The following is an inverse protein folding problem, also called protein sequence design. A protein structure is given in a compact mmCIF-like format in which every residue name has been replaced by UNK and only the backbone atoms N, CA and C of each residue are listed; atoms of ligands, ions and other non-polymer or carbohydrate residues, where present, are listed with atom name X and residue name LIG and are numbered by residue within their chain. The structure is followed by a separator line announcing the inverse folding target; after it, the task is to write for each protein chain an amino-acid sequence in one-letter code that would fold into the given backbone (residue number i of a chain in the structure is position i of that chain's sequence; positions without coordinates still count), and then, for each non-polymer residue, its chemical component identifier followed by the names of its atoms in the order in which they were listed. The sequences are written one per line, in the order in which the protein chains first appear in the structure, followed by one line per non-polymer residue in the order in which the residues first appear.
data_IF_322148737487
#
_entry.id   IF_322148737487
#
_cell.length_a   1.000
_cell.length_b   1.000
_cell.length_c   1.000
_cell.angle_alpha   90.00
_cell.angle_beta   90.00
_cell.angle_gamma   90.00
#
_symmetry.space_group_name_H-M   'P 1'
#
loop_
_entity.id
_entity.type
_entity.pdbx_description
1 polymer ?
#
# COMPACT_ATOMS: atom_id res chain seq x y z
N UNK A 1 50.26 21.53 -17.69
CA UNK A 1 49.91 20.95 -16.07
C UNK A 1 49.42 22.36 -15.40
N UNK A 2 48.93 23.01 -15.86
CA UNK A 2 47.74 24.78 -15.67
C UNK A 2 46.23 24.78 -15.83
N UNK A 3 45.62 23.82 -16.44
CA UNK A 3 44.11 23.68 -17.09
C UNK A 3 43.54 23.10 -16.31
N UNK A 4 43.84 22.02 -15.76
CA UNK A 4 43.12 21.24 -15.11
C UNK A 4 42.79 21.61 -13.18
N UNK A 5 43.42 22.97 -12.89
CA UNK A 5 42.75 23.39 -11.99
C UNK A 5 42.06 24.49 -11.76
N UNK A 6 42.10 25.23 -12.81
CA UNK A 6 41.60 26.50 -12.69
C UNK A 6 39.94 25.82 -13.51
N UNK A 7 39.40 24.95 -14.06
CA UNK A 7 38.43 24.34 -13.61
C UNK A 7 37.86 23.86 -12.49
N UNK A 8 38.49 23.31 -11.76
CA UNK A 8 37.91 22.68 -10.38
C UNK A 8 37.75 24.13 -9.65
N UNK A 9 38.23 25.25 -9.74
CA UNK A 9 37.69 26.45 -8.44
C UNK A 9 36.72 26.96 -9.15
N UNK A 10 36.33 27.09 -10.85
CA UNK A 10 35.10 27.47 -11.20
C UNK A 10 34.09 27.27 -10.36
N UNK A 11 34.35 25.43 -10.73
CA UNK A 11 32.97 24.94 -10.70
C UNK A 11 31.98 24.61 -8.87
N UNK A 12 33.87 24.83 -8.04
CA UNK A 12 33.19 24.89 -7.00
C UNK A 12 32.39 26.08 -6.04
N UNK A 13 33.17 27.36 -6.82
CA UNK A 13 32.50 28.90 -6.73
C UNK A 13 31.20 28.69 -7.32
N UNK A 14 30.68 28.53 -8.60
CA UNK A 14 29.62 28.25 -9.27
C UNK A 14 28.23 27.66 -8.13
N UNK A 15 29.27 26.37 -7.36
CA UNK A 15 28.04 25.70 -6.32
C UNK A 15 27.75 26.44 -5.41
N UNK A 16 29.19 27.16 -4.86
CA UNK A 16 28.71 27.82 -4.16
C UNK A 16 27.68 29.73 -4.13
N UNK A 17 27.88 29.93 -5.30
CA UNK A 17 26.71 31.23 -5.69
C UNK A 17 25.29 30.16 -6.30
N UNK A 18 25.79 29.39 -6.58
CA UNK A 18 23.84 28.64 -6.82
C UNK A 18 23.34 28.55 -5.62
N UNK A 19 23.78 27.92 -4.28
CA UNK A 19 23.43 27.35 -3.22
C UNK A 19 23.03 28.76 -2.29
N UNK A 20 23.95 29.92 -2.71
CA UNK A 20 24.05 30.75 -2.09
C UNK A 20 22.62 31.68 -2.95
N UNK A 21 22.22 31.35 -4.34
CA UNK A 21 20.90 32.05 -4.55
C UNK A 21 19.85 31.32 -4.51
N UNK A 22 19.99 29.87 -4.69
CA UNK A 22 18.33 28.78 -3.74
C UNK A 22 18.30 29.32 -2.91
N UNK A 23 18.90 29.52 -1.60
CA UNK A 23 18.65 30.05 -0.34
C UNK A 23 18.09 31.29 -0.01
N UNK A 24 18.20 32.35 -1.42
CA UNK A 24 17.47 33.98 -1.38
C UNK A 24 16.09 33.97 -2.12
N UNK A 25 15.55 32.57 -2.62
CA UNK A 25 14.58 32.96 -3.59
C UNK A 25 12.96 32.37 -3.50
N UNK A 26 12.63 32.02 -2.23
CA UNK A 26 11.45 31.63 -1.60
C UNK A 26 11.07 32.58 -0.33
N UNK A 27 10.46 33.23 -0.44
CA UNK A 27 9.77 33.80 0.97
C UNK A 27 10.01 34.95 0.50
N UNK A 28 9.28 36.39 -0.32
CA UNK A 28 9.06 37.30 0.57
C UNK A 28 9.15 37.74 1.55
N UNK A 29 9.72 38.06 2.39
CA UNK A 29 9.68 38.56 3.92
C UNK A 29 10.90 37.25 4.61
N UNK A 30 11.97 37.65 3.93
CA UNK A 30 12.92 36.08 4.43
C UNK A 30 13.16 35.94 5.75
N UNK A 31 12.00 35.66 6.46
CA UNK A 31 12.68 34.69 7.90
C UNK A 31 13.33 33.01 7.54
N UNK A 32 14.81 33.19 8.03
CA UNK A 32 16.00 32.44 8.09
C UNK A 32 15.87 31.84 8.67
N UNK A 33 14.70 31.34 9.77
CA UNK A 33 14.73 31.26 10.99
C UNK A 33 15.49 29.35 10.93
N UNK A 34 16.47 29.51 11.79
CA UNK A 34 16.87 28.07 12.29
C UNK A 34 16.33 27.23 13.21
N UNK A 35 16.23 26.12 12.74
CA UNK A 35 15.60 25.21 13.82
C UNK A 35 16.16 25.00 15.14
N UNK A 36 18.00 24.86 15.04
CA UNK A 36 18.70 24.66 16.69
C UNK A 36 18.02 26.06 17.40
N UNK A 37 17.69 27.72 16.50
CA UNK A 37 17.08 28.79 17.39
C UNK A 37 15.99 28.08 18.41
N UNK A 38 15.09 27.42 17.59
CA UNK A 38 13.52 27.07 18.02
C UNK A 38 13.81 26.04 19.40
N UNK A 39 14.68 25.48 19.00
CA UNK A 39 15.30 24.25 19.94
C UNK A 39 16.10 24.80 21.20
N UNK A 40 16.56 25.84 20.88
CA UNK A 40 17.41 26.34 21.93
C UNK A 40 16.67 27.17 22.51
N UNK A 41 15.16 28.11 22.13
CA UNK A 41 14.29 28.89 22.58
C UNK A 41 13.27 28.10 23.54
N UNK A 42 13.16 27.08 22.85
CA UNK A 42 11.92 26.18 24.00
C UNK A 42 12.42 25.88 24.92
N UNK A 43 14.28 25.52 25.29
CA UNK A 43 14.43 24.29 26.09
C UNK A 43 15.00 25.72 26.88
N UNK A 44 15.21 27.12 27.09
CA UNK A 44 15.74 27.86 27.56
C UNK A 44 14.16 28.67 28.36
N UNK A 45 13.09 28.44 27.69
CA UNK A 45 11.75 29.09 27.73
C UNK A 45 11.33 27.80 28.89
N UNK A 46 11.50 26.96 28.87
CA UNK A 46 11.68 25.65 29.90
C UNK A 46 12.22 25.80 31.29
N UNK A 47 13.37 26.06 31.17
CA UNK A 47 14.49 26.03 32.34
C UNK A 47 13.98 27.34 32.91
N UNK A 48 14.25 28.51 32.62
CA UNK A 48 14.31 29.41 32.92
C UNK A 48 15.43 30.40 33.11
N UNK A 49 16.93 29.53 32.71
CA UNK A 49 17.76 29.58 32.97
C UNK A 49 19.28 29.25 31.80
N UNK A 50 19.98 30.28 31.83
CA UNK A 50 20.70 30.40 31.13
C UNK A 50 22.15 28.99 30.91
N UNK A 51 22.72 28.84 31.94
CA UNK A 51 23.19 27.95 31.76
C UNK A 51 23.01 26.58 32.23
N UNK A 52 21.87 26.04 32.57
CA UNK A 52 21.13 24.90 32.78
C UNK A 52 20.17 24.58 31.35
N UNK A 53 20.11 25.48 30.15
CA UNK A 53 19.65 25.33 29.19
C UNK A 53 20.96 25.07 28.33
N UNK A 54 21.95 25.32 28.55
CA UNK A 54 23.10 24.92 27.91
C UNK A 54 23.42 23.58 28.53
N UNK A 55 23.80 23.32 29.36
CA UNK A 55 24.26 22.38 29.63
C UNK A 55 23.41 21.48 28.87
N UNK A 56 21.94 21.02 28.93
CA UNK A 56 20.95 20.16 28.38
C UNK A 56 21.18 20.39 27.27
N UNK A 57 21.56 21.00 26.20
CA UNK A 57 21.78 21.32 24.66
C UNK A 57 23.57 21.06 24.68
N UNK A 58 24.24 20.75 25.52
CA UNK A 58 25.48 20.68 25.05
C UNK A 58 26.27 21.16 24.53
N UNK A 59 25.93 22.67 24.59
CA UNK A 59 26.72 23.93 24.40
C UNK A 59 27.39 25.13 25.50
N UNK A 60 27.90 26.25 24.75
CA UNK A 60 28.34 27.05 25.60
C UNK A 60 27.58 28.33 25.63
N UNK A 61 27.16 28.38 27.54
CA UNK A 61 26.15 29.74 27.81
C UNK A 61 26.35 30.91 26.71
N UNK A 62 27.43 31.54 26.35
CA UNK A 62 27.77 32.57 24.84
C UNK A 62 27.19 32.09 23.96
N UNK A 63 26.84 30.90 23.63
CA UNK A 63 26.75 30.03 22.26
C UNK A 63 24.91 30.42 21.99
N UNK A 64 24.51 30.03 23.60
CA UNK A 64 22.64 29.96 23.65
C UNK A 64 22.68 31.43 24.06
N UNK A 65 23.15 32.12 24.36
CA UNK A 65 23.09 34.29 24.51
C UNK A 65 23.15 34.32 23.02
N UNK A 66 23.88 34.25 21.99
CA UNK A 66 23.85 34.75 21.04
C UNK A 66 22.73 33.99 20.12
N UNK A 67 23.09 32.84 19.76
CA UNK A 67 21.47 32.44 19.30
C UNK A 67 20.08 33.00 19.54
N UNK A 68 20.07 33.28 20.63
CA UNK A 68 18.68 33.79 21.52
C UNK A 68 18.04 35.11 21.03
N UNK A 69 19.64 36.01 20.76
CA UNK A 69 19.89 37.26 20.74
C UNK A 69 19.31 37.75 18.59
N UNK A 70 19.78 36.35 18.16
CA UNK A 70 19.87 36.45 16.87
C UNK A 70 18.48 35.85 16.76
N UNK A 71 17.62 35.46 17.35
CA UNK A 71 16.23 35.50 17.12
C UNK A 71 15.15 36.29 17.52
N UNK A 72 15.53 36.88 19.05
CA UNK A 72 14.87 37.83 19.01
C UNK A 72 15.14 39.18 18.03
N UNK A 73 15.70 39.14 16.97
CA UNK A 73 16.95 40.13 16.05
C UNK A 73 15.68 40.14 15.27
N UNK A 74 15.70 38.43 14.49
CA UNK A 74 15.26 38.35 13.08
C UNK A 74 13.40 38.59 13.62
N UNK A 75 13.07 38.16 15.05
CA UNK A 75 11.31 38.43 15.41
C UNK A 75 11.48 39.94 15.20
N UNK A 76 12.74 41.31 15.08
CA UNK A 76 12.28 42.24 15.86
C UNK A 76 11.68 42.77 17.66
N UNK A 77 11.63 41.66 18.18
CA UNK A 77 10.93 41.79 19.51
C UNK A 77 11.92 40.70 20.84
N UNK A 78 11.71 41.41 21.75
CA UNK A 78 12.16 40.42 22.99
C UNK A 78 11.03 39.14 23.35
N UNK A 79 11.74 38.06 23.77
CA UNK A 79 10.95 36.84 24.08
C UNK A 79 11.13 36.89 25.50
N UNK A 80 12.41 36.97 25.93
CA UNK A 80 12.68 37.04 27.55
C UNK A 80 12.75 38.23 28.21
N UNK A 81 12.84 38.65 29.26
CA UNK A 81 13.36 39.69 29.89
C UNK A 81 13.79 39.48 31.50
N UNK A 82 14.91 40.02 31.89
CA UNK A 82 15.30 39.71 33.42
C UNK A 82 14.14 40.36 34.68
N UNK A 83 14.12 39.21 35.58
CA UNK A 83 13.60 39.87 36.15
C UNK A 83 14.38 38.87 37.68
N UNK A 84 14.78 40.10 38.42
CA UNK A 84 16.02 39.97 39.23
C UNK A 84 17.17 39.34 38.93
N UNK A 85 17.38 38.19 39.06
CA UNK A 85 18.23 36.66 39.23
C UNK A 85 18.10 36.29 37.69
N UNK A 86 17.00 36.24 37.50
CA UNK A 86 16.33 35.22 36.67
C UNK A 86 15.77 35.68 35.41
N UNK A 87 15.59 35.45 34.76
CA UNK A 87 15.26 35.55 33.17
C UNK A 87 13.78 35.02 32.73
N UNK A 88 12.56 35.32 32.67
CA UNK A 88 11.68 35.04 32.19
C UNK A 88 11.02 34.99 30.88
N UNK A 89 9.92 34.43 30.16
CA UNK A 89 9.11 34.71 29.24
C UNK A 89 8.36 36.04 29.02
N UNK A 90 8.68 37.08 28.08
CA UNK A 90 7.96 38.26 28.16
C UNK A 90 6.17 37.95 27.96
N UNK A 91 5.18 38.21 27.63
CA UNK A 91 4.05 38.57 27.17
C UNK A 91 4.02 37.64 25.84
N UNK A 92 4.91 38.35 25.04
CA UNK A 92 5.14 37.68 22.93
C UNK A 92 6.10 36.37 22.85
N UNK A 93 6.69 35.91 24.42
CA UNK A 93 7.80 34.96 24.27
C UNK A 93 6.65 33.90 24.86
N UNK A 94 5.68 34.09 25.49
CA UNK A 94 4.74 32.72 25.91
C UNK A 94 3.97 32.41 24.59
N UNK A 95 3.71 33.28 24.33
CA UNK A 95 2.62 33.12 22.73
C UNK A 95 3.68 32.28 21.90
N UNK A 96 4.60 32.78 21.78
CA UNK A 96 5.81 32.07 20.63
C UNK A 96 6.12 30.85 20.88
N UNK A 97 6.40 30.63 22.72
CA UNK A 97 6.85 29.32 22.66
C UNK A 97 5.51 28.43 22.70
N UNK A 98 4.22 28.90 23.34
CA UNK A 98 3.07 27.98 22.87
C UNK A 98 3.25 26.91 21.46
N UNK A 99 3.05 27.98 20.24
CA UNK A 99 3.34 27.50 18.76
C UNK A 99 4.72 26.50 18.64
N UNK A 100 6.16 27.22 18.93
CA UNK A 100 7.00 26.36 18.59
C UNK A 100 7.25 25.21 19.20
N UNK A 101 6.62 25.10 20.57
CA UNK A 101 6.39 23.47 21.41
C UNK A 101 5.63 22.62 20.32
N UNK A 102 4.44 23.30 19.39
CA UNK A 102 4.01 22.46 18.88
C UNK A 102 4.85 21.85 17.51
N UNK A 103 4.92 23.11 16.55
CA UNK A 103 5.75 22.45 15.75
C UNK A 103 7.16 21.94 15.67
N UNK A 104 7.29 21.83 17.10
CA UNK A 104 8.81 20.71 17.35
C UNK A 104 8.24 19.80 17.25
N UNK A 105 7.47 19.29 18.66
CA UNK A 105 6.37 18.15 18.53
C UNK A 105 5.98 17.64 17.42
N UNK A 106 5.39 18.09 16.37
CA UNK A 106 5.26 17.71 14.89
C UNK A 106 6.19 17.07 14.32
N UNK A 107 7.42 17.99 14.47
CA UNK A 107 8.70 17.87 13.71
C UNK A 107 8.80 16.52 14.30
N UNK A 108 9.29 16.33 15.37
CA UNK A 108 9.84 15.13 16.46
C UNK A 108 8.95 13.85 15.68
N UNK A 109 7.53 14.10 15.48
CA UNK A 109 6.63 12.88 15.26
C UNK A 109 6.83 12.07 14.03
N UNK A 110 6.99 13.44 13.30
CA UNK A 110 7.09 13.41 11.69
C UNK A 110 8.31 12.40 11.52
N UNK A 111 9.53 12.06 12.03
CA UNK A 111 10.87 12.17 11.94
C UNK A 111 10.89 10.65 12.70
N UNK A 112 9.64 10.62 14.11
CA UNK A 112 9.94 9.23 14.17
C UNK A 112 9.30 8.24 13.57
N UNK A 113 7.95 8.85 13.05
CA UNK A 113 7.36 7.93 11.93
C UNK A 113 7.61 7.66 11.11
N UNK A 114 8.81 8.25 9.87
CA UNK A 114 9.66 8.16 9.17
C UNK A 114 10.89 7.21 9.19
N UNK A 115 11.28 6.96 10.65
CA UNK A 115 12.26 6.20 11.49
C UNK A 115 11.46 4.59 11.36
N UNK A 116 10.40 4.79 12.00
CA UNK A 116 9.31 3.63 11.97
C UNK A 116 9.70 2.65 10.65
N UNK A 117 9.25 3.58 9.38
CA UNK A 117 9.06 2.95 7.95
C UNK A 117 10.54 2.33 7.69
N UNK A 118 11.59 2.95 8.23
CA UNK A 118 12.91 2.53 7.76
C UNK A 118 13.25 1.26 8.33
N UNK A 119 12.68 0.52 9.76
CA UNK A 119 12.92 -0.15 10.44
C UNK A 119 12.03 -1.43 10.06
N UNK A 120 11.03 -0.97 9.08
CA UNK A 120 10.35 -2.16 8.70
C UNK A 120 9.15 -2.11 9.91
N UNK A 121 8.63 -1.14 10.21
CA UNK A 121 7.51 -1.00 10.84
C UNK A 121 6.86 -0.27 9.94
N UNK A 122 5.20 -0.20 10.18
CA UNK A 122 4.41 0.98 9.26
C UNK A 122 2.92 0.32 8.66
N UNK A 123 2.95 0.58 7.29
CA UNK A 123 1.12 0.31 7.44
C UNK A 123 1.55 0.10 5.89
N UNK A 124 0.37 -1.14 5.19
CA UNK A 124 0.79 -1.47 3.87
C UNK A 124 -0.83 -1.77 3.65
N UNK A 125 -0.54 -0.76 2.67
CA UNK A 125 -2.18 -0.67 1.43
C UNK A 125 -2.23 -1.56 0.66
N UNK A 126 -3.46 -2.68 1.01
CA UNK A 126 -3.80 -3.84 -0.11
C UNK A 126 -4.81 -3.36 -1.24
N UNK A 127 -4.84 -3.48 -1.97
CA UNK A 127 -5.91 -3.79 -2.90
C UNK A 127 -6.40 -5.52 -3.52
N UNK A 128 -7.36 -5.96 -3.19
CA UNK A 128 -7.39 -7.36 -3.97
C UNK A 128 -9.07 -7.47 -4.21
N UNK A 129 -9.18 -8.38 -5.48
CA UNK A 129 -10.29 -9.25 -5.89
C UNK A 129 -10.93 -9.57 -4.70
N UNK A 130 -12.66 -9.85 -4.62
CA UNK A 130 -13.26 -10.35 -3.36
C UNK A 130 -12.99 -11.81 -3.33
N UNK A 131 -12.63 -12.30 -4.55
CA UNK A 131 -12.61 -13.60 -4.39
C UNK A 131 -11.17 -14.27 -3.13
N UNK A 132 -10.40 -13.10 -3.72
CA UNK A 132 -9.16 -13.43 -2.43
C UNK A 132 -9.04 -13.29 -1.65
N UNK A 133 -9.91 -12.58 -0.88
CA UNK A 133 -10.50 -11.83 0.02
C UNK A 133 -10.82 -12.87 1.57
N UNK A 134 -11.74 -14.21 1.15
CA UNK A 134 -12.01 -14.84 1.96
C UNK A 134 -11.50 -15.89 2.63
N UNK A 135 -10.07 -16.21 1.73
CA UNK A 135 -8.86 -17.18 2.37
C UNK A 135 -7.70 -16.66 1.84
N UNK A 136 -7.13 -16.45 0.98
CA UNK A 136 -5.81 -16.40 0.35
C UNK A 136 -4.99 -15.18 1.04
N UNK A 137 -5.69 -13.66 1.03
CA UNK A 137 -5.20 -12.50 1.49
C UNK A 137 -5.40 -12.51 3.31
N UNK A 138 -6.48 -13.10 3.90
CA UNK A 138 -5.84 -13.40 5.12
C UNK A 138 -5.24 -14.13 5.77
N UNK A 139 -5.31 -15.19 5.25
CA UNK A 139 -4.26 -16.32 5.75
C UNK A 139 -2.68 -15.59 5.01
N UNK A 140 -2.68 -15.19 4.25
CA UNK A 140 -1.23 -14.38 3.97
C UNK A 140 -1.04 -13.49 5.17
N UNK A 141 -1.18 -12.32 5.00
CA UNK A 141 -1.27 -11.65 6.32
C UNK A 141 -1.22 -12.00 7.41
N UNK A 142 -2.33 -12.95 7.85
CA UNK A 142 -1.94 -13.41 9.34
C UNK A 142 -0.47 -14.00 9.84
N UNK A 143 -0.18 -15.32 8.75
CA UNK A 143 0.43 -16.02 8.71
C UNK A 143 2.09 -14.75 9.10
N UNK A 144 2.36 -13.77 7.59
CA UNK A 144 3.32 -13.00 7.80
C UNK A 144 3.16 -12.14 9.00
N UNK A 145 2.27 -11.83 9.87
CA UNK A 145 1.79 -11.24 11.23
C UNK A 145 2.62 -11.87 12.26
N UNK A 146 2.53 -13.34 12.33
CA UNK A 146 2.88 -14.07 13.61
C UNK A 146 4.21 -14.38 13.28
N UNK A 147 4.93 -13.95 12.29
CA UNK A 147 6.63 -14.32 11.75
C UNK A 147 7.23 -12.69 12.33
N UNK A 148 6.24 -11.48 12.68
CA UNK A 148 7.08 -10.10 13.22
C UNK A 148 6.03 -10.35 14.51
N UNK A 149 6.02 -11.10 15.29
CA UNK A 149 5.08 -10.47 16.63
C UNK A 149 5.64 -9.48 17.43
N UNK A 150 6.78 -8.59 17.23
CA UNK A 150 7.28 -7.63 17.61
C UNK A 150 7.46 -6.55 17.17
N UNK A 151 7.28 -6.82 15.88
CA UNK A 151 6.87 -5.28 15.05
C UNK A 151 5.27 -4.85 14.70
N UNK A 152 5.54 -3.38 14.87
CA UNK A 152 4.32 -2.34 15.16
C UNK A 152 3.93 -2.67 13.21
N UNK A 153 2.99 -3.51 13.09
CA UNK A 153 2.63 -3.67 11.28
C UNK A 153 1.62 -3.65 11.35
N UNK A 154 0.44 -2.54 10.32
CA UNK A 154 -0.84 -2.80 9.93
C UNK A 154 -0.64 -2.65 8.57
N UNK A 155 -2.31 -3.62 8.57
CA UNK A 155 -2.67 -3.36 6.58
C UNK A 155 -3.99 -2.59 6.37
N UNK A 156 -3.50 -1.92 5.65
CA UNK A 156 -5.38 -1.72 5.07
C UNK A 156 -5.47 -2.50 3.89
N UNK A 157 -6.86 -2.70 3.94
CA UNK A 157 -7.59 -2.89 2.77
C UNK A 157 -8.90 -2.91 2.22
N UNK A 158 -8.92 -3.14 1.01
CA UNK A 158 -9.87 -2.52 -0.45
C UNK A 158 -10.14 -3.74 -1.16
N UNK A 159 -11.49 -3.63 -1.45
CA UNK A 159 -11.79 -4.98 -2.46
C UNK A 159 -13.01 -3.93 -3.15
N UNK A 160 -12.94 -2.34 -3.03
CA UNK A 160 -14.26 -2.24 -3.90
C UNK A 160 -13.89 -2.04 -4.83
N UNK A 161 -13.14 -1.83 -5.56
CA UNK A 161 -13.03 -2.05 -6.98
C UNK A 161 -13.09 -3.64 -7.50
N UNK A 162 -14.23 -4.09 -7.85
CA UNK A 162 -14.21 -5.31 -8.24
C UNK A 162 -13.36 -5.90 -9.76
N UNK A 163 -12.64 -4.68 -10.20
CA UNK A 163 -11.76 -5.59 -11.65
C UNK A 163 -10.27 -5.09 -11.25
N UNK A 164 -9.37 -5.74 -11.93
CA UNK A 164 -8.39 -6.04 -11.76
C UNK A 164 -7.81 -4.18 -12.78
N UNK A 165 -8.68 -3.68 -13.16
CA UNK A 165 -8.10 -2.60 -14.21
C UNK A 165 -8.16 -1.57 -13.04
N UNK A 166 -9.40 -1.12 -12.63
CA UNK A 166 -9.23 -0.25 -11.45
C UNK A 166 -8.35 -0.59 -10.11
N UNK A 167 -7.83 -1.62 -9.68
CA UNK A 167 -7.02 -1.96 -8.72
C UNK A 167 -5.69 -1.32 -9.28
N UNK A 168 -5.38 -1.91 -10.68
CA UNK A 168 -4.01 -1.49 -11.18
C UNK A 168 -4.07 -0.11 -11.42
N UNK A 169 -5.03 0.44 -11.43
CA UNK A 169 -5.10 2.23 -11.88
C UNK A 169 -4.51 2.58 -10.53
N UNK A 170 -5.25 2.68 -9.20
CA UNK A 170 -5.29 3.28 -7.97
C UNK A 170 -3.56 2.30 -7.13
N UNK A 171 -3.56 1.47 -7.86
CA UNK A 171 -1.72 0.95 -7.68
C UNK A 171 -0.49 1.77 -8.38
N UNK A 172 -1.10 2.70 -10.05
CA UNK A 172 -0.16 3.40 -10.10
C UNK A 172 -0.50 4.77 -9.85
N UNK A 173 -1.49 4.86 -9.19
CA UNK A 173 -1.99 6.65 -8.14
C UNK A 173 -1.31 6.29 -7.16
N UNK A 174 -0.37 5.29 -6.69
CA UNK A 174 -0.22 5.07 -5.36
C UNK A 174 -1.07 5.48 -4.28
N UNK A 175 -2.27 4.26 -4.48
CA UNK A 175 -3.05 4.41 -3.62
C UNK A 175 -3.01 3.35 -2.97
N UNK A 176 -2.35 2.18 -3.49
CA UNK A 176 -1.99 0.82 -2.65
C UNK A 176 -0.07 1.10 -2.96
N UNK A 177 0.31 0.02 -1.74
CA UNK A 177 1.28 -0.79 -2.25
C UNK A 177 1.85 -1.75 -3.45
N UNK A 178 0.54 -2.50 -3.34
CA UNK A 178 0.15 -3.79 -4.10
C UNK A 178 -1.02 -4.35 -4.17
N UNK A 179 -1.04 -4.78 -5.23
CA UNK A 179 -2.64 -5.42 -5.48
C UNK A 179 -2.58 -6.92 -5.70
N UNK A 180 -3.65 -7.69 -5.58
CA UNK A 180 -3.95 -8.92 -5.57
C UNK A 180 -5.02 -8.68 -6.91
N UNK A 181 -4.63 -9.25 -7.98
CA UNK A 181 -5.69 -9.03 -9.33
C UNK A 181 -5.49 -10.00 -10.35
N UNK A 182 -5.62 -10.53 -11.31
CA UNK A 182 -5.74 -10.87 -12.60
C UNK A 182 -4.57 -10.08 -13.26
N UNK A 183 -3.88 -10.69 -13.79
CA UNK A 183 -2.98 -9.88 -14.90
C UNK A 183 -3.25 -9.02 -15.96
N UNK A 184 -3.08 -8.08 -16.40
CA UNK A 184 -3.41 -7.20 -17.34
C UNK A 184 -2.25 -7.16 -18.49
N UNK A 185 -3.07 -7.26 -20.02
CA UNK A 185 -1.91 -6.32 -20.81
C UNK A 185 -1.74 -5.51 -20.85
N UNK A 186 -0.98 -4.69 -21.35
CA UNK A 186 -0.39 -3.03 -21.55
C UNK A 186 -0.09 -2.45 -20.49
N UNK A 187 0.38 -2.70 -19.63
CA UNK A 187 1.03 -2.18 -18.01
C UNK A 187 2.27 -2.25 -17.68
N UNK A 188 3.01 -1.46 -18.80
CA UNK A 188 4.63 -1.36 -18.51
C UNK A 188 5.28 -1.40 -17.16
N UNK A 189 4.61 0.02 -16.23
CA UNK A 189 4.66 0.29 -14.97
C UNK A 189 4.83 -0.51 -14.01
N UNK A 190 4.06 -1.93 -13.85
CA UNK A 190 3.55 -2.59 -13.34
C UNK A 190 4.43 -4.09 -13.68
N UNK A 191 4.78 -4.87 -12.41
CA UNK A 191 5.28 -6.03 -12.26
C UNK A 191 4.03 -7.09 -11.65
N UNK A 192 3.92 -8.40 -12.63
CA UNK A 192 2.57 -9.38 -12.33
C UNK A 192 3.72 -10.13 -11.78
N UNK A 193 3.68 -11.00 -10.58
CA UNK A 193 4.13 -11.85 -9.98
C UNK A 193 3.28 -13.14 -9.57
N UNK A 194 3.65 -14.35 -10.32
CA UNK A 194 2.24 -15.19 -9.81
C UNK A 194 2.45 -15.86 -8.74
N UNK A 195 0.94 -15.85 -8.13
CA UNK A 195 0.85 -16.33 -6.60
C UNK A 195 0.08 -17.01 -6.36
N UNK A 196 -0.88 -17.40 -7.09
CA UNK A 196 -2.09 -18.56 -6.62
C UNK A 196 -2.89 -19.01 -7.78
N UNK A 197 -3.40 -20.23 -7.80
CA UNK A 197 -4.48 -20.53 -9.14
C UNK A 197 -5.55 -21.05 -8.23
N UNK A 198 -6.75 -20.54 -9.14
CA UNK A 198 -8.41 -21.21 -9.20
C UNK A 198 -9.24 -21.91 -10.00
N UNK A 199 -8.97 -23.03 -9.67
CA UNK A 199 -9.64 -24.21 -10.39
C UNK A 199 -11.31 -23.38 -10.95
N UNK A 200 -11.74 -23.62 -12.64
CA UNK A 200 -13.09 -23.58 -12.81
C UNK A 200 -13.47 -24.54 -12.81
N UNK A 201 -14.72 -25.06 -12.47
CA UNK A 201 -15.56 -26.32 -11.98
C UNK A 201 -17.08 -25.65 -12.56
N UNK A 202 -17.95 -27.02 -12.62
CA UNK A 202 -19.63 -26.85 -13.19
C UNK A 202 -20.30 -27.37 -11.82
N UNK A 203 -21.37 -26.23 -11.67
CA UNK A 203 -22.10 -26.20 -10.57
C UNK A 203 -23.31 -26.58 -10.71
N UNK A 204 -24.08 -27.68 -10.48
CA UNK A 204 -25.51 -28.27 -11.21
C UNK A 204 -26.47 -28.23 -9.69
N UNK A 205 -27.71 -28.22 -9.67
CA UNK A 205 -28.57 -28.89 -8.71
C UNK A 205 -28.33 -30.20 -8.38
N UNK A 206 -28.41 -30.73 -7.28
CA UNK A 206 -28.30 -32.02 -6.48
C UNK A 206 -29.20 -33.14 -7.84
N UNK A 207 -29.89 -32.92 -8.32
CA UNK A 207 -31.29 -33.62 -8.86
C UNK A 207 -31.01 -33.64 -10.36
N UNK A 208 -29.70 -32.94 -10.57
CA UNK A 208 -29.86 -32.07 -12.35
C UNK A 208 -28.99 -33.96 -12.66
N UNK A 209 -28.99 -34.51 -13.90
CA UNK A 209 -28.54 -35.79 -14.50
C UNK A 209 -27.18 -35.56 -14.70
N UNK A 210 -26.64 -34.44 -14.78
CA UNK A 210 -25.01 -34.18 -14.63
C UNK A 210 -24.79 -34.58 -13.21
N UNK A 211 -25.47 -34.76 -12.20
CA UNK A 211 -25.32 -34.29 -10.51
C UNK A 211 -24.64 -36.16 -10.82
N UNK A 212 -24.67 -37.14 -10.88
CA UNK A 212 -24.53 -38.66 -11.14
C UNK A 212 -23.09 -38.59 -11.74
N UNK A 213 -22.03 -37.48 -12.22
CA UNK A 213 -20.98 -37.61 -12.60
C UNK A 213 -20.28 -36.74 -11.60
N UNK A 214 -18.56 -37.06 -11.58
CA UNK A 214 -17.08 -36.66 -10.87
C UNK A 214 -17.15 -35.39 -12.05
N UNK A 215 -17.35 -35.39 -13.02
CA UNK A 215 -16.19 -34.12 -13.96
C UNK A 215 -17.71 -34.15 -15.10
N UNK A 216 -17.30 -33.48 -15.64
CA UNK A 216 -18.06 -32.98 -17.08
C UNK A 216 -17.12 -32.12 -17.99
N UNK A 217 -17.40 -32.68 -19.68
CA UNK A 217 -17.02 -31.63 -20.17
C UNK A 217 -17.34 -30.57 -20.13
N UNK A 218 -17.07 -29.18 -20.94
CA UNK A 218 -17.49 -28.19 -21.37
C UNK A 218 -18.62 -28.18 -22.46
N UNK A 219 -18.62 -28.97 -23.55
CA UNK A 219 -19.61 -29.09 -24.34
C UNK A 219 -20.68 -30.14 -24.05
N UNK A 220 -20.80 -30.94 -22.65
CA UNK A 220 -21.52 -31.38 -22.30
C UNK A 220 -23.00 -30.24 -21.53
N UNK A 221 -22.12 -29.76 -21.34
CA UNK A 221 -22.77 -28.33 -20.64
C UNK A 221 -23.62 -27.48 -21.33
N UNK A 222 -23.37 -28.01 -22.44
CA UNK A 222 -24.48 -27.14 -23.88
C UNK A 222 -25.46 -27.67 -23.95
N UNK A 223 -25.87 -28.91 -23.40
CA UNK A 223 -27.52 -29.21 -23.66
C UNK A 223 -28.03 -28.34 -22.65
N UNK A 224 -27.63 -27.75 -21.47
CA UNK A 224 -28.12 -26.71 -20.74
C UNK A 224 -28.28 -25.68 -20.06
N UNK A 225 -29.68 -24.76 -20.29
CA UNK A 225 -29.30 -23.48 -20.02
C UNK A 225 -28.09 -22.66 -18.29
N UNK A 226 -27.73 -22.24 -18.76
CA UNK A 226 -26.87 -21.47 -17.82
C UNK A 226 -26.64 -20.27 -17.26
N UNK A 227 -26.42 -20.14 -16.20
CA UNK A 227 -26.17 -18.77 -15.19
C UNK A 227 -24.87 -17.99 -15.70
N UNK A 228 -24.25 -16.82 -16.02
CA UNK A 228 -23.04 -16.67 -16.60
C UNK A 228 -22.74 -15.24 -16.27
N UNK A 229 -21.70 -14.74 -15.50
CA UNK A 229 -21.61 -13.69 -15.32
C UNK A 229 -21.54 -12.57 -16.46
N UNK A 230 -21.73 -11.02 -15.50
CA UNK A 230 -21.92 -10.04 -16.18
C UNK A 230 -20.48 -9.84 -16.96
N UNK A 231 -20.74 -9.01 -18.42
CA UNK A 231 -19.90 -9.03 -19.26
C UNK A 231 -18.49 -7.67 -18.66
N UNK A 232 -18.95 -7.01 -17.31
CA UNK A 232 -18.36 -6.56 -16.62
C UNK A 232 -17.14 -7.01 -16.00
N UNK A 233 -17.25 -8.31 -15.63
CA UNK A 233 -16.55 -9.60 -14.78
C UNK A 233 -15.54 -9.88 -15.71
N UNK A 234 -14.52 -9.28 -15.02
CA UNK A 234 -12.83 -10.47 -15.87
C UNK A 234 -13.19 -11.73 -15.83
N UNK A 235 -14.11 -12.37 -14.88
CA UNK A 235 -14.05 -14.23 -14.83
C UNK A 235 -15.15 -14.56 -16.43
N UNK A 236 -16.04 -13.47 -16.59
CA UNK A 236 -17.12 -13.61 -17.89
C UNK A 236 -16.57 -13.94 -18.90
N UNK A 237 -15.35 -12.89 -18.94
CA UNK A 237 -14.39 -13.13 -20.54
C UNK A 237 -13.37 -14.84 -20.67
N UNK A 238 -13.06 -14.62 -19.62
CA UNK A 238 -12.13 -16.28 -19.41
C UNK A 238 -13.73 -17.60 -19.91
N UNK A 239 -15.30 -17.28 -19.23
CA UNK A 239 -15.91 -18.42 -19.47
C UNK A 239 -16.46 -18.21 -20.99
N UNK A 240 -16.33 -17.17 -21.72
CA UNK A 240 -16.54 -16.75 -23.20
C UNK A 240 -15.48 -17.15 -24.14
N UNK A 241 -14.18 -17.20 -23.42
CA UNK A 241 -12.70 -17.52 -24.46
C UNK A 241 -12.98 -18.96 -24.49
N UNK A 242 -13.47 -19.98 -23.25
CA UNK A 242 -13.24 -21.09 -23.35
C UNK A 242 -14.62 -21.56 -24.06
N UNK A 243 -15.91 -21.35 -24.39
CA UNK A 243 -16.69 -21.61 -25.13
C UNK A 243 -16.44 -21.05 -26.84
N UNK A 244 -15.86 -20.24 -26.96
CA UNK A 244 -15.16 -19.80 -28.13
C UNK A 244 -14.18 -21.36 -28.78
N UNK A 245 -13.34 -21.67 -27.85
CA UNK A 245 -12.09 -22.01 -28.07
C UNK A 245 -13.00 -23.70 -28.53
N UNK A 246 -13.74 -24.31 -28.20
CA UNK A 246 -14.64 -25.32 -28.63
C UNK A 246 -15.99 -24.68 -29.77
N UNK A 247 -15.90 -23.22 -30.54
CA UNK A 247 -16.49 -23.13 -31.53
C UNK A 247 -18.13 -23.18 -30.78
N UNK A 248 -18.35 -22.65 -29.89
CA UNK A 248 -19.38 -23.04 -28.97
C UNK A 248 -19.68 -21.71 -28.78
N UNK A 249 -21.38 -21.86 -28.28
CA UNK A 249 -22.32 -20.75 -27.04
C UNK A 249 -23.02 -21.01 -26.32
N UNK A 250 -23.06 -21.02 -25.00
CA UNK A 250 -23.95 -21.57 -24.18
C UNK A 250 -25.20 -20.79 -24.44
N UNK A 251 -26.49 -21.58 -23.68
CA UNK A 251 -27.94 -20.83 -23.85
C UNK A 251 -27.71 -19.78 -22.21
N UNK A 252 -28.02 -18.83 -22.75
CA UNK A 252 -27.73 -18.07 -21.44
C UNK A 252 -29.57 -17.43 -20.65
N UNK A 253 -29.47 -18.48 -19.64
CA UNK A 253 -30.59 -17.85 -19.06
C UNK A 253 -30.90 -16.32 -18.25
N UNK A 254 -29.93 -16.27 -17.72
CA UNK A 254 -28.89 -14.78 -16.72
C UNK A 254 -28.00 -14.77 -16.53
N UNK A 255 -27.58 -13.37 -16.22
CA UNK A 255 -26.63 -12.71 -15.48
C UNK A 255 -26.76 -11.92 -14.51
N UNK A 256 -25.48 -12.85 -13.91
CA UNK A 256 -24.90 -12.67 -12.35
C UNK A 256 -23.68 -11.91 -12.51
N UNK A 257 -23.73 -11.28 -10.57
CA UNK A 257 -22.51 -10.62 -10.81
C UNK A 257 -21.39 -11.43 -9.50
N UNK A 258 -22.12 -12.10 -8.76
CA UNK A 258 -21.38 -12.65 -7.45
C UNK A 258 -21.83 -14.56 -7.48
N UNK A 259 -20.48 -14.71 -6.99
CA UNK A 259 -20.18 -16.57 -7.52
C UNK A 259 -21.53 -17.20 -6.58
N UNK A 260 -21.57 -16.50 -5.56
CA UNK A 260 -22.01 -17.34 -4.56
C UNK A 260 -23.95 -17.30 -4.52
N UNK A 261 -24.29 -15.53 -5.33
CA UNK A 261 -25.21 -15.54 -5.88
C UNK A 261 -25.91 -16.21 -7.02
N UNK A 262 -24.93 -16.58 -8.24
CA UNK A 262 -25.24 -17.93 -8.86
C UNK A 262 -25.23 -19.11 -8.56
N UNK A 263 -24.65 -19.51 -7.68
CA UNK A 263 -24.65 -21.14 -6.72
C UNK A 263 -26.20 -21.01 -5.94
N UNK A 264 -26.80 -19.76 -5.16
CA UNK A 264 -28.04 -20.09 -5.31
C UNK A 264 -29.18 -20.08 -6.00
N UNK A 265 -29.00 -19.58 -7.33
CA UNK A 265 -29.89 -19.78 -8.20
C UNK A 265 -29.94 -21.32 -8.74
N UNK A 266 -28.55 -21.92 -8.73
CA UNK A 266 -28.41 -22.95 -9.18
C UNK A 266 -28.94 -24.25 -8.33
N UNK A 267 -28.67 -23.95 -6.95
CA UNK A 267 -29.47 -24.59 -5.99
C UNK A 267 -30.79 -25.00 -5.99
N UNK A 268 -31.55 -23.76 -6.46
CA UNK A 268 -32.93 -23.97 -6.83
C UNK A 268 -33.36 -24.46 -8.40
N UNK A 269 -32.55 -24.71 -8.90
CA UNK A 269 -33.13 -25.71 -10.49
C UNK A 269 -32.85 -24.33 -11.94
N UNK A 270 -32.52 -23.60 -11.56
CA UNK A 270 -33.12 -22.18 -12.71
C UNK A 270 -32.00 -22.98 -13.71
N UNK A 271 -30.82 -23.57 -14.02
CA UNK A 271 -29.87 -23.87 -14.26
C UNK A 271 -28.37 -24.24 -13.82
N UNK A 272 -27.35 -24.52 -14.80
CA UNK A 272 -25.98 -25.05 -14.08
C UNK A 272 -25.59 -23.80 -14.54
N UNK A 273 -24.14 -23.33 -13.47
CA UNK A 273 -22.93 -22.60 -14.16
C UNK A 273 -21.74 -23.06 -13.58
N UNK A 274 -20.96 -22.28 -14.41
CA UNK A 274 -19.49 -22.81 -14.43
C UNK A 274 -18.86 -21.50 -13.69
N UNK A 275 -18.23 -21.82 -12.55
CA UNK A 275 -18.14 -20.62 -11.31
C UNK A 275 -16.27 -21.49 -10.71
N UNK A 276 -16.24 -20.35 -10.37
CA UNK A 276 -14.40 -20.58 -9.42
C UNK A 276 -14.98 -21.46 -8.79
N UNK A 277 -14.05 -22.87 -7.97
CA UNK A 277 -13.82 -23.19 -7.09
C UNK A 277 -13.69 -22.50 -5.69
N UNK A 278 -14.55 -22.33 -4.90
CA UNK A 278 -14.22 -21.81 -3.30
C UNK A 278 -14.92 -22.64 -2.28
N UNK A 279 -14.56 -22.48 -0.85
CA UNK A 279 -15.01 -22.85 0.23
C UNK A 279 -16.94 -22.68 0.18
N UNK A 280 -17.13 -21.60 -0.05
CA UNK A 280 -18.17 -21.61 0.43
C UNK A 280 -19.39 -21.71 -0.69
N UNK A 281 -18.94 -22.82 -1.53
CA UNK A 281 -19.69 -23.98 -2.36
C UNK A 281 -20.18 -25.03 -1.34
N UNK A 282 -19.63 -25.41 -0.36
CA UNK A 282 -19.82 -26.22 0.47
C UNK A 282 -20.84 -26.42 0.90
N UNK A 283 -21.82 -25.37 1.41
CA UNK A 283 -22.63 -24.07 2.22
C UNK A 283 -23.90 -23.98 1.32
N UNK A 284 -23.64 -24.52 0.11
CA UNK A 284 -24.73 -24.32 -1.12
C UNK A 284 -25.44 -25.52 -1.27
N UNK A 285 -26.52 -25.57 -1.48
CA UNK A 285 -27.02 -27.14 -2.28
C UNK A 285 -27.14 -27.41 -3.15
N UNK A 286 -25.54 -27.41 -4.06
CA UNK A 286 -25.06 -27.67 -5.63
C UNK A 286 -24.20 -28.96 -5.09
N UNK A 287 -24.26 -29.91 -6.67
CA UNK A 287 -23.17 -30.70 -6.69
C UNK A 287 -22.19 -30.11 -7.77
N UNK A 288 -20.77 -30.11 -7.42
CA UNK A 288 -19.35 -29.57 -8.04
C UNK A 288 -19.23 -30.31 -9.00
N UNK A 289 -18.65 -30.63 -9.93
CA UNK A 289 -18.56 -31.50 -10.94
C UNK A 289 -16.91 -30.89 -11.50
N UNK A 290 -16.08 -31.31 -12.34
CA UNK A 290 -14.66 -30.88 -12.23
C UNK A 290 -14.78 -30.82 -13.95
N UNK A 291 -14.65 -29.86 -14.24
CA UNK A 291 -14.53 -29.34 -15.77
C UNK A 291 -13.07 -30.10 -16.28
N UNK A 292 -13.07 -30.23 -17.44
CA UNK A 292 -11.79 -31.88 -17.71
C UNK A 292 -11.53 -31.26 -19.06
N UNK A 293 -12.54 -30.68 -19.98
CA UNK A 293 -12.21 -30.50 -21.62
C UNK A 293 -13.21 -29.35 -21.63
N UNK A 294 -12.24 -28.13 -22.11
CA UNK A 294 -10.71 -27.63 -21.45
C UNK A 294 -11.01 -28.02 -19.95
N UNK A 295 -9.83 -27.74 -19.18
CA UNK A 295 -9.87 -27.87 -18.21
C UNK A 295 -8.97 -26.52 -17.71
N UNK A 296 -9.48 -25.48 -16.95
CA UNK A 296 -9.04 -23.96 -16.98
C UNK A 296 -8.72 -23.56 -15.50
N UNK A 297 -7.02 -23.28 -14.85
CA UNK A 297 -7.13 -22.35 -14.20
C UNK A 297 -6.89 -21.22 -14.35
N UNK A 298 -7.35 -20.47 -13.32
CA UNK A 298 -7.30 -18.94 -13.24
C UNK A 298 -5.99 -18.78 -12.53
N UNK A 299 -5.15 -17.81 -13.16
CA UNK A 299 -4.24 -17.63 -12.11
C UNK A 299 -4.65 -15.81 -11.36
N UNK A 300 -3.70 -15.81 -10.64
CA UNK A 300 -3.59 -14.61 -9.50
C UNK A 300 -2.43 -14.31 -9.51
N UNK A 301 -2.31 -13.16 -9.23
CA UNK A 301 -0.45 -11.99 -9.85
C UNK A 301 -0.40 -11.19 -8.25
N UNK A 302 0.11 -10.70 -7.31
CA UNK A 302 0.50 -9.90 -6.91
C UNK A 302 1.36 -9.19 -7.95
N UNK A 303 0.16 -7.47 -7.79
CA UNK A 303 1.35 -6.70 -8.64
C UNK A 303 1.55 -5.39 -8.01
N UNK A 304 2.75 -4.64 -8.50
CA UNK A 304 3.96 -4.07 -7.96
C UNK A 304 4.25 -3.22 -8.74
N UNK A 305 4.52 -1.80 -8.29
CA UNK A 305 5.07 -1.03 -9.64
C UNK A 305 6.25 -1.18 -9.50
N UNK A 306 6.92 -0.97 -10.78
CA UNK A 306 8.65 -1.23 -11.44
C UNK A 306 8.93 -0.04 -11.25
N UNK A 307 10.45 -0.19 -11.06
CA UNK A 307 11.51 1.24 -10.75
C UNK A 307 11.10 2.25 -10.05
N UNK A 308 10.55 2.07 -8.95
CA UNK A 308 10.11 3.08 -7.72
C UNK A 308 11.16 2.50 -6.62
N UNK A 309 10.84 3.41 -5.69
CA UNK A 309 11.65 2.90 -4.34
C UNK A 309 10.31 2.36 -3.54
N UNK A 310 10.38 0.85 -2.87
CA UNK A 310 9.58 0.45 -1.68
C UNK A 310 10.59 0.60 -0.26
N UNK A 311 9.30 1.18 0.57
CA UNK A 311 10.07 0.71 1.91
C UNK A 311 10.48 -0.40 2.75
N UNK A 312 11.00 -0.88 3.23
CA UNK A 312 11.72 -2.23 3.90
C UNK A 312 10.47 -3.13 4.18
N UNK A 313 9.49 -2.77 5.12
CA UNK A 313 8.48 -3.31 5.18
C UNK A 313 7.69 -4.48 3.74
N UNK A 314 7.37 -3.46 2.68
CA UNK A 314 6.63 -3.57 1.96
C UNK A 314 7.60 -4.54 1.03
N UNK A 315 9.27 -4.61 1.00
CA UNK A 315 9.47 -5.25 0.17
C UNK A 315 9.88 -6.88 0.77
N UNK A 316 9.95 -6.66 2.06
CA UNK A 316 9.84 -8.02 2.77
C UNK A 316 8.40 -8.38 2.99
N UNK A 317 7.55 -7.89 2.90
CA UNK A 317 6.20 -8.44 3.07
C UNK A 317 6.04 -9.48 1.26
N UNK A 318 6.44 -8.32 0.04
CA UNK A 318 6.73 -9.06 -1.22
C UNK A 318 7.41 -10.17 -1.70
N UNK A 319 8.78 -10.56 -1.05
CA UNK A 319 9.46 -11.60 -0.27
C UNK A 319 9.05 -12.73 0.06
N UNK A 320 7.94 -12.52 1.11
CA UNK A 320 7.32 -13.22 1.90
C UNK A 320 6.12 -13.96 0.85
N UNK A 321 5.65 -13.07 0.17
CA UNK A 321 4.34 -13.99 -0.97
C UNK A 321 4.97 -14.27 -1.67
N UNK A 322 6.43 -14.24 -2.23
CA UNK A 322 7.32 -14.64 -3.43
C UNK A 322 7.33 -16.16 -2.95
N UNK A 323 7.88 -16.18 -1.95
CA UNK A 323 8.34 -17.76 -1.17
C UNK A 323 7.34 -18.05 -0.85
N UNK A 324 5.95 -18.20 -0.14
CA UNK A 324 4.51 -18.81 -0.02
C UNK A 324 3.79 -19.15 -1.30
N UNK A 325 4.19 -18.32 -2.56
CA UNK A 325 3.73 -18.79 -4.15
C UNK A 325 4.33 -19.90 -4.84
N UNK A 326 5.76 -20.06 -4.22
CA UNK A 326 6.91 -20.92 -4.76
C UNK A 326 6.85 -22.59 -3.95
N UNK A 327 6.54 -22.35 -2.60
CA UNK A 327 6.23 -23.54 -1.89
C UNK A 327 4.23 -23.83 -2.35
N UNK A 328 3.98 -23.19 -2.43
CA UNK A 328 1.55 -24.02 -2.80
C UNK A 328 2.27 -24.30 -4.35
N UNK A 329 3.11 -23.96 -5.27
CA UNK A 329 3.40 -24.86 -6.58
C UNK A 329 3.57 -25.85 -6.71
N UNK A 330 4.79 -26.47 -5.64
CA UNK A 330 5.13 -27.60 -5.34
C UNK A 330 3.98 -28.94 -4.74
N UNK A 331 2.78 -28.10 -4.20
CA UNK A 331 1.57 -28.98 -3.61
C UNK A 331 0.61 -29.27 -4.78
N UNK A 332 1.09 -28.44 -5.94
CA UNK A 332 -0.37 -28.47 -7.15
C UNK A 332 -0.20 -28.67 -8.29
N UNK A 333 0.95 -29.18 -8.57
CA UNK A 333 1.79 -29.79 -9.61
C UNK A 333 1.69 -31.36 -9.76
N UNK A 334 0.81 -32.04 -8.78
CA UNK A 334 1.04 -33.44 -8.40
C UNK A 334 -0.34 -34.04 -9.06
#
# INVERSE_FOLDING_TARGET
MNLFLQTTFYKQNESNIILKSLNNTFIEGGFSMNLFHLRYFETLARTEHYSKAAEILSITQPSLSYAISTLESELGIQLFEKRGRNIVLTKYGKAFYSNVKEILANLDNAVRDIKLVANGEGEINIGFLRTLGTDYVPTTVKNFLDLHPDKNIWFNFSCEHGLSVDLVRSLIDREYDMVFCSKLNNSPMVEFIPITTQELVVIVPKDHPLAAKDSVTLKETLAYQQIIFRHKSGLRQIIDDLFKSINAYPDILCEIEEDLVGAGFVSKGFGIMIAPKFDGLNHVDVKVLKLTQPSYNRYFYMAILKDVYHPPLIEEFKKYVIEQSKLNKEYRFG
#
